data_IF_377463010283
#
_entry.id   IF_377463010283
#
_cell.length_a   1.000
_cell.length_b   1.000
_cell.length_c   1.000
_cell.angle_alpha   90.00
_cell.angle_beta   90.00
_cell.angle_gamma   90.00
#
_symmetry.space_group_name_H-M   'P 1'
#
loop_
_entity.id
_entity.type
_entity.pdbx_description
1 polymer ?
#
# COMPACT_ATOMS: atom_id res chain seq x y z
N UNK A 1 -10.00 -21.05 -2.32
CA UNK A 1 -8.54 -19.62 -1.59
C UNK A 1 -9.71 -18.38 -2.13
N UNK A 2 -9.18 -16.93 -1.65
CA UNK A 2 -9.31 -16.13 -1.35
C UNK A 2 -8.16 -15.85 -1.71
N UNK A 3 -8.00 -15.14 -3.17
CA UNK A 3 -6.59 -14.87 -3.53
C UNK A 3 -6.22 -13.47 -3.73
N UNK A 4 -7.88 -12.58 -3.84
CA UNK A 4 -7.32 -10.94 -4.10
C UNK A 4 -8.85 -10.47 -2.89
N UNK A 5 -8.55 -9.06 -2.80
CA UNK A 5 -9.88 -8.37 -2.44
C UNK A 5 -11.22 -8.13 -3.14
N UNK A 6 -12.19 -8.48 -2.81
CA UNK A 6 -12.95 -8.42 -3.56
C UNK A 6 -13.69 -6.27 -3.91
N UNK A 7 -14.69 -5.71 -4.94
CA UNK A 7 -14.51 -4.49 -5.22
C UNK A 7 -15.44 -3.55 -3.96
N UNK A 8 -16.18 -4.35 -3.10
CA UNK A 8 -16.86 -3.82 -1.47
C UNK A 8 -15.73 -3.63 -0.62
N UNK A 9 -14.42 -4.31 -1.00
CA UNK A 9 -13.44 -4.62 0.50
C UNK A 9 -12.25 -2.92 -0.14
N UNK A 10 -12.37 -3.00 -1.66
CA UNK A 10 -11.74 -2.31 -1.80
C UNK A 10 -12.33 -0.88 -1.86
N UNK A 11 -13.68 -0.45 -2.23
CA UNK A 11 -14.63 0.98 -1.72
C UNK A 11 -13.93 1.51 -0.23
N UNK A 12 -14.07 0.00 0.84
CA UNK A 12 -14.53 0.65 2.35
C UNK A 12 -12.79 0.65 2.38
N UNK A 13 -11.51 0.41 2.11
CA UNK A 13 -10.19 0.46 2.29
C UNK A 13 -9.97 2.08 1.78
N UNK A 14 -10.68 2.40 0.23
CA UNK A 14 -10.48 3.93 -0.08
C UNK A 14 -11.15 4.89 0.63
N UNK A 15 -11.95 4.93 1.04
CA UNK A 15 -12.78 5.41 2.48
C UNK A 15 -11.83 5.34 3.75
N UNK A 16 -11.41 4.82 4.23
CA UNK A 16 -10.24 4.50 5.67
C UNK A 16 -9.18 5.09 4.59
N UNK A 17 -8.70 4.89 3.85
CA UNK A 17 -7.71 5.88 3.32
C UNK A 17 -7.72 7.11 2.96
N UNK A 18 -8.67 7.51 2.78
CA UNK A 18 -8.94 8.84 1.77
C UNK A 18 -9.19 9.69 3.87
N UNK A 19 -9.49 9.24 4.59
CA UNK A 19 -9.33 10.00 5.83
C UNK A 19 -8.23 10.21 6.79
N UNK A 20 -6.80 9.02 6.40
CA UNK A 20 -5.96 9.04 6.60
C UNK A 20 -5.35 10.39 6.39
N UNK A 21 -3.94 10.48 7.72
CA UNK A 21 -3.17 12.03 7.55
C UNK A 21 -1.46 11.22 7.56
N UNK A 22 -1.42 10.42 8.06
CA UNK A 22 0.13 9.05 8.25
C UNK A 22 -0.67 7.56 7.53
N UNK A 23 -0.47 7.24 6.53
CA UNK A 23 -0.31 5.80 5.86
C UNK A 23 1.10 5.12 6.09
N UNK A 24 1.12 4.22 6.96
CA UNK A 24 2.52 2.96 6.72
C UNK A 24 1.54 1.85 6.11
N UNK A 25 2.04 1.27 4.97
CA UNK A 25 1.65 0.20 4.35
C UNK A 25 2.59 -0.98 4.32
N UNK A 26 1.98 -2.12 4.70
CA UNK A 26 3.36 -3.04 4.57
C UNK A 26 2.59 -4.56 4.26
N UNK A 27 2.42 -4.96 3.20
CA UNK A 27 1.91 -6.29 2.55
C UNK A 27 0.21 -5.75 1.30
N UNK A 28 1.19 -6.13 0.10
CA UNK A 28 -0.54 -6.27 -0.58
C UNK A 28 -1.68 -6.90 0.07
N UNK A 29 -3.02 -6.47 -0.60
CA UNK A 29 -3.69 -7.42 -0.02
C UNK A 29 -4.55 -8.44 -1.15
N UNK A 30 -3.22 -9.06 -1.65
CA UNK A 30 -3.83 -10.03 -2.97
C UNK A 30 -2.21 -10.48 -3.36
N UNK A 31 -2.33 -11.62 -4.54
CA UNK A 31 -1.44 -12.16 -5.13
C UNK A 31 -0.90 -11.21 -6.46
N UNK A 32 -0.47 -10.11 -6.26
CA UNK A 32 -0.70 -9.01 -6.96
C UNK A 32 0.39 -9.14 -8.42
N UNK A 33 1.49 -10.30 -8.21
CA UNK A 33 2.27 -11.40 -9.08
C UNK A 33 1.25 -11.48 -10.36
N UNK A 34 -0.05 -12.33 -9.99
CA UNK A 34 -0.89 -12.59 -11.01
C UNK A 34 -1.50 -11.17 -11.27
N UNK A 35 -2.06 -11.50 -12.37
CA UNK A 35 -2.74 -9.81 -13.35
C UNK A 35 -4.12 -10.47 -12.44
N UNK A 36 -4.60 -11.30 -12.65
CA UNK A 36 -6.08 -11.70 -12.10
C UNK A 36 -6.24 -11.53 -10.80
N UNK A 37 -5.60 -11.40 -9.73
CA UNK A 37 -5.41 -11.31 -8.61
C UNK A 37 -4.93 -9.97 -8.38
N UNK A 38 -4.67 -9.15 -8.77
CA UNK A 38 -3.98 -7.51 -8.85
C UNK A 38 -4.96 -6.33 -8.73
N UNK A 39 -5.82 -6.44 -9.07
CA UNK A 39 -7.15 -5.20 -8.64
C UNK A 39 -6.95 -4.94 -7.35
N UNK A 40 -7.19 -5.57 -6.60
CA UNK A 40 -7.18 -4.97 -5.05
C UNK A 40 -6.32 -4.05 -4.51
N UNK A 41 -4.59 -4.72 -5.07
CA UNK A 41 -3.69 -4.07 -4.66
C UNK A 41 -3.37 -3.33 -5.45
N UNK A 42 -4.05 -3.29 -6.62
CA UNK A 42 -3.97 -1.90 -7.83
C UNK A 42 -4.98 -0.92 -7.04
N UNK A 43 -6.15 -1.03 -6.37
CA UNK A 43 -7.61 -0.33 -6.28
C UNK A 43 -6.39 0.31 -4.40
N UNK A 44 -6.11 -0.18 -3.66
CA UNK A 44 -5.26 0.61 -2.62
C UNK A 44 -4.09 1.26 -2.93
N UNK A 45 -3.05 0.48 -4.23
CA UNK A 45 -2.28 1.88 -4.54
C UNK A 45 -2.87 3.31 -4.99
N UNK A 46 -3.81 3.18 -5.44
CA UNK A 46 -4.49 4.27 -6.54
C UNK A 46 -4.99 5.34 -5.02
N UNK A 47 -5.61 4.42 -4.16
CA UNK A 47 -5.80 5.07 -3.27
C UNK A 47 -5.06 6.03 -2.31
N UNK A 48 -3.54 5.22 -2.23
CA UNK A 48 -2.99 5.96 -1.15
C UNK A 48 -2.24 6.97 -2.29
N UNK A 49 -2.22 7.03 -3.30
CA UNK A 49 -1.77 8.12 -4.00
C UNK A 49 -2.07 9.17 -4.36
N UNK A 50 -3.91 8.72 -4.36
CA UNK A 50 -4.96 10.31 -4.30
C UNK A 50 -4.54 11.05 -2.58
N UNK A 51 -4.15 9.67 -1.49
CA UNK A 51 -4.09 10.26 -0.15
C UNK A 51 -2.85 11.42 0.00
N UNK A 52 -2.01 10.65 -0.69
CA UNK A 52 -0.20 11.51 -0.82
C UNK A 52 -0.58 12.89 -1.25
N UNK A 53 -1.42 12.71 -2.57
CA UNK A 53 -1.64 14.48 -3.31
C UNK A 53 -2.49 15.16 -2.24
N UNK A 54 -3.63 14.48 -1.62
CA UNK A 54 -4.16 15.80 -1.02
C UNK A 54 -3.21 16.08 0.95
N UNK A 55 -2.14 15.31 0.64
CA UNK A 55 -1.28 15.94 1.40
C UNK A 55 -1.01 15.16 2.61
N UNK A 56 -1.80 14.00 2.69
CA UNK A 56 -1.07 12.61 3.58
C UNK A 56 0.34 12.00 3.96
N UNK A 57 0.81 11.36 4.61
CA UNK A 57 1.92 11.23 4.72
C UNK A 57 2.35 9.86 4.60
N UNK A 58 2.67 9.05 3.16
CA UNK A 58 2.44 8.12 2.88
C UNK A 58 4.02 7.11 2.61
N UNK A 59 4.25 5.85 3.74
CA UNK A 59 5.17 4.90 3.96
C UNK A 59 4.74 3.61 3.40
N UNK A 60 5.39 3.26 2.00
CA UNK A 60 5.29 1.83 1.39
C UNK A 60 6.68 1.58 2.41
N UNK A 61 6.64 0.27 3.16
CA UNK A 61 7.05 -0.64 3.94
C UNK A 61 7.14 -2.19 3.52
N UNK A 62 8.43 -2.92 2.97
CA UNK A 62 8.01 -3.97 2.39
C UNK A 62 8.49 -4.34 1.31
N UNK A 63 9.49 -5.48 0.92
CA UNK A 63 9.90 -5.88 -0.67
C UNK A 63 8.41 -6.07 -1.82
N UNK A 64 7.67 -6.72 -1.34
CA UNK A 64 6.29 -6.80 -2.16
C UNK A 64 5.97 -5.53 -1.88
N UNK A 65 5.71 -5.25 -1.45
CA UNK A 65 4.77 -3.66 -1.32
C UNK A 65 5.40 -2.82 -2.08
N UNK A 66 6.95 -2.43 -1.89
CA UNK A 66 7.10 -1.54 -3.09
C UNK A 66 8.13 -2.37 -4.12
N UNK A 67 7.75 -3.56 -4.61
CA UNK A 67 7.56 -4.05 -5.78
C UNK A 67 6.23 -3.98 -6.18
N UNK A 68 5.33 -3.98 -5.44
CA UNK A 68 3.45 -3.38 -6.44
C UNK A 68 3.67 -1.99 -6.62
N UNK A 69 4.41 -0.98 -5.71
CA UNK A 69 4.58 0.43 -6.21
C UNK A 69 5.64 0.62 -7.48
N UNK A 70 6.33 -0.33 -7.73
CA UNK A 70 7.31 -0.45 -8.76
C UNK A 70 6.26 -0.65 -10.16
N UNK A 71 5.75 -1.67 -10.05
CA UNK A 71 4.76 -1.95 -10.81
C UNK A 71 3.51 -1.40 -11.17
N UNK A 72 3.06 -0.84 -10.12
CA UNK A 72 2.38 0.66 -10.94
C UNK A 72 2.74 1.90 -10.68
N UNK A 73 3.92 1.88 -10.90
CA UNK A 73 4.97 3.13 -11.26
C UNK A 73 4.28 4.12 -10.84
N UNK A 74 4.58 4.31 -9.31
CA UNK A 74 3.96 5.29 -8.00
C UNK A 74 5.14 5.51 -7.05
N UNK A 75 6.41 5.20 -7.73
CA UNK A 75 7.45 5.79 -6.39
C UNK A 75 7.80 6.71 -6.49
N UNK A 76 7.53 7.54 -7.36
CA UNK A 76 7.50 9.38 -7.13
C UNK A 76 6.47 9.57 -6.87
N UNK A 77 5.07 9.37 -6.44
CA UNK A 77 3.82 9.38 -6.02
C UNK A 77 3.33 9.08 -4.61
N UNK A 78 4.38 8.65 -4.01
CA UNK A 78 4.17 8.43 -2.10
C UNK A 78 5.15 9.43 -2.13
N UNK A 79 5.28 9.35 -0.31
CA UNK A 79 6.31 9.98 0.61
C UNK A 79 7.67 9.57 0.60
N UNK A 80 7.24 8.11 0.96
CA UNK A 80 8.86 7.04 1.43
C UNK A 80 8.51 5.65 0.81
N UNK A 81 9.35 5.09 0.27
CA UNK A 81 9.39 3.34 -0.19
C UNK A 81 10.70 3.23 0.29
N UNK A 82 10.42 2.05 1.36
CA UNK A 82 11.19 1.12 2.09
C UNK A 82 10.83 -0.42 1.83
N UNK A 83 12.00 -0.84 1.11
CA UNK A 83 12.62 -2.09 1.24
C UNK A 83 12.93 -3.20 2.20
N UNK A 84 12.61 -2.30 3.75
CA UNK A 84 13.05 -3.33 4.74
C UNK A 84 11.96 -3.60 5.32
N UNK A 85 10.89 -4.76 4.88
CA UNK A 85 9.34 -4.99 5.43
C UNK A 85 9.63 -4.98 6.96
N UNK A 86 9.99 -6.24 7.77
CA UNK A 86 10.01 -6.69 9.03
C UNK A 86 10.49 -5.15 9.62
N UNK A 87 11.85 -4.59 9.09
CA UNK A 87 12.64 -3.57 10.20
C UNK A 87 12.05 -2.46 9.88
N UNK A 88 11.08 -2.05 9.43
CA UNK A 88 10.56 -0.96 9.67
C UNK A 88 9.30 -0.78 10.25
N UNK A 89 8.63 -1.92 10.73
CA UNK A 89 7.68 -2.52 11.43
C UNK A 89 8.35 -2.25 12.79
N UNK A 90 9.58 -3.02 13.04
CA UNK A 90 9.89 -3.08 14.00
C UNK A 90 10.15 -2.02 14.84
N UNK A 91 10.87 -0.70 13.74
CA UNK A 91 11.32 0.81 14.14
C UNK A 91 9.96 1.20 14.82
N UNK A 92 8.70 1.22 13.90
CA UNK A 92 8.02 1.34 14.38
C UNK A 92 7.23 1.28 15.81
N UNK A 93 7.28 -0.38 15.75
CA UNK A 93 7.01 -0.26 17.15
C UNK A 93 7.56 0.50 18.40
N UNK A 94 8.85 0.69 18.21
CA UNK A 94 10.22 1.37 18.83
C UNK A 94 10.96 0.27 19.82
N UNK A 95 11.30 -0.70 19.23
CA UNK A 95 12.06 -1.80 19.07
C UNK A 95 13.26 -0.99 19.18
N UNK A 96 13.77 0.02 18.51
CA UNK A 96 15.34 0.72 18.61
C UNK A 96 15.05 2.15 18.34
#
# INVERSE_FOLDING_TARGET
MGLDIGPKTEEKFAEVVARAKTIVWNGPPGVFEVEKFAHGTKALMDAVVKATAAGATTIIGGGDTATACKKCKTEDKVSHVSTGGGASLELLEGMY
#
